data_IF_773909710372
#
_entry.id   IF_773909710372
#
_cell.length_a   1.000
_cell.length_b   1.000
_cell.length_c   1.000
_cell.angle_alpha   90.00
_cell.angle_beta   90.00
_cell.angle_gamma   90.00
#
_symmetry.space_group_name_H-M   'P 1'
#
loop_
_entity.id
_entity.type
_entity.pdbx_description
1 polymer ?
#
# COMPACT_ATOMS: atom_id res chain seq x y z
N UNK A 1 -22.73 9.89 -21.11
CA UNK A 1 -22.69 9.16 -19.54
C UNK A 1 -22.16 10.09 -18.79
N UNK A 2 -21.96 11.00 -18.03
CA UNK A 2 -21.27 11.65 -17.46
C UNK A 2 -21.04 10.93 -16.21
N UNK A 3 -20.12 9.58 -16.25
CA UNK A 3 -19.93 9.27 -14.49
C UNK A 3 -19.20 10.47 -13.90
N UNK A 4 -20.14 10.55 -12.71
CA UNK A 4 -19.73 11.24 -11.74
C UNK A 4 -18.72 11.08 -10.50
N UNK A 5 -17.70 11.68 -10.13
CA UNK A 5 -16.34 10.73 -9.65
C UNK A 5 -16.76 10.66 -8.19
N UNK A 6 -16.71 8.72 -8.36
CA UNK A 6 -17.19 8.28 -7.47
C UNK A 6 -16.19 9.05 -5.88
N UNK A 7 -16.98 9.47 -4.91
CA UNK A 7 -16.16 10.04 -4.13
C UNK A 7 -14.81 8.95 -3.29
N UNK A 8 -13.74 9.30 -3.46
CA UNK A 8 -12.39 8.88 -2.98
C UNK A 8 -12.70 8.30 -1.78
N UNK A 9 -12.24 7.29 -1.16
CA UNK A 9 -12.55 6.83 0.14
C UNK A 9 -11.46 7.26 0.73
N UNK A 10 -11.63 7.58 2.37
CA UNK A 10 -10.73 8.46 3.37
C UNK A 10 -9.81 7.53 4.24
N UNK A 11 -8.42 7.96 4.08
CA UNK A 11 -7.42 7.07 4.77
C UNK A 11 -8.29 6.99 6.77
N UNK A 12 -8.02 5.61 6.53
CA UNK A 12 -9.00 6.15 8.16
C UNK A 12 -7.63 5.79 9.24
N UNK A 13 -7.89 6.77 10.50
CA UNK A 13 -6.68 7.27 11.11
C UNK A 13 -6.28 6.50 11.60
N UNK A 14 -6.64 5.17 11.72
CA UNK A 14 -5.69 3.82 12.28
C UNK A 14 -4.61 3.33 11.14
N UNK A 15 -4.27 3.87 9.79
CA UNK A 15 -3.67 3.44 9.06
C UNK A 15 -2.42 4.67 8.48
N UNK A 16 -1.29 3.73 8.11
CA UNK A 16 -0.57 4.73 8.15
C UNK A 16 0.59 4.36 6.42
N UNK A 17 0.83 5.19 5.86
CA UNK A 17 0.98 4.88 4.33
C UNK A 17 2.36 5.21 3.94
N UNK A 18 3.34 4.79 2.95
CA UNK A 18 4.49 5.53 2.36
C UNK A 18 4.97 4.94 1.02
N UNK A 19 5.31 5.40 0.08
CA UNK A 19 5.88 4.50 -0.96
C UNK A 19 7.42 5.05 -1.30
N UNK A 20 8.07 4.37 -1.82
CA UNK A 20 9.19 5.16 -2.70
C UNK A 20 10.18 3.83 -3.59
N UNK A 21 11.31 4.10 -3.68
CA UNK A 21 11.84 3.56 -4.66
C UNK A 21 13.50 3.11 -3.72
N UNK A 22 14.35 1.48 -4.21
CA UNK A 22 15.26 1.11 -3.62
C UNK A 22 15.93 1.22 -4.89
N UNK A 23 17.42 2.10 -4.70
CA UNK A 23 18.13 2.43 -5.81
C UNK A 23 18.83 0.76 -6.50
N UNK A 24 19.01 0.30 -5.30
CA UNK A 24 20.10 -1.12 -5.81
C UNK A 24 18.78 -2.37 -6.19
N UNK A 25 19.77 -3.17 -6.97
CA UNK A 25 18.93 -4.71 -7.36
C UNK A 25 19.08 -5.74 -6.54
N UNK A 26 19.51 -5.42 -5.06
CA UNK A 26 19.12 -6.78 -4.41
C UNK A 26 18.30 -6.22 -2.78
N UNK A 27 17.18 -5.40 -3.24
CA UNK A 27 16.31 -4.95 -2.46
C UNK A 27 15.92 -6.24 -1.18
N UNK A 28 15.36 -7.38 -1.45
CA UNK A 28 15.04 -8.64 -1.06
C UNK A 28 15.97 -9.16 -0.27
N UNK A 29 17.00 -9.21 -0.95
CA UNK A 29 18.41 -9.99 0.75
C UNK A 29 18.85 -8.63 1.61
N UNK A 30 18.84 -7.58 0.88
CA UNK A 30 18.57 -6.24 2.36
C UNK A 30 17.87 -6.45 2.90
N UNK A 31 16.79 -6.76 2.76
CA UNK A 31 15.18 -6.52 4.17
C UNK A 31 15.39 -7.86 4.54
N UNK A 32 15.68 -9.05 3.84
CA UNK A 32 15.77 -10.02 4.43
C UNK A 32 16.58 -10.45 6.03
N UNK A 33 17.69 -9.32 5.99
CA UNK A 33 19.10 -9.87 6.42
C UNK A 33 18.37 -8.36 7.70
N UNK A 34 17.83 -7.39 7.51
CA UNK A 34 17.33 -6.40 8.16
C UNK A 34 16.31 -7.13 8.84
N UNK A 35 14.95 -7.19 8.69
CA UNK A 35 14.40 -8.11 9.37
C UNK A 35 14.76 -9.22 10.32
N UNK A 36 15.40 -9.79 10.08
CA UNK A 36 16.41 -10.84 11.16
C UNK A 36 16.84 -9.72 12.30
N UNK A 37 17.74 -9.06 11.35
CA UNK A 37 18.69 -8.42 13.15
C UNK A 37 16.99 -7.61 13.58
N UNK A 38 16.04 -7.22 13.16
CA UNK A 38 15.15 -6.07 14.01
C UNK A 38 14.38 -7.33 14.73
N UNK A 39 14.41 -8.79 14.26
CA UNK A 39 13.91 -9.78 15.26
C UNK A 39 14.40 -10.17 16.21
N UNK A 40 15.94 -10.23 15.76
CA UNK A 40 17.02 -10.89 16.98
C UNK A 40 17.25 -9.58 18.21
N UNK A 41 17.25 -8.07 17.98
CA UNK A 41 16.85 -7.25 18.58
C UNK A 41 15.73 -6.85 19.34
N UNK A 42 14.88 -7.91 18.98
CA UNK A 42 13.17 -7.53 19.88
C UNK A 42 13.11 -6.42 19.00
N UNK A 43 13.17 -5.49 18.34
CA UNK A 43 12.72 -4.21 17.58
C UNK A 43 11.40 -4.53 16.80
N UNK A 44 11.15 -5.90 16.61
CA UNK A 44 9.97 -6.20 15.61
C UNK A 44 9.69 -7.33 16.62
N UNK A 45 8.02 -7.71 16.37
CA UNK A 45 7.70 -8.95 17.26
C UNK A 45 7.96 -10.33 16.56
N UNK A 46 7.80 -9.83 14.71
CA UNK A 46 7.67 -10.99 14.21
C UNK A 46 7.54 -10.63 12.66
N UNK A 47 8.25 -11.52 11.65
CA UNK A 47 8.04 -11.18 10.39
C UNK A 47 7.69 -12.16 9.51
N UNK A 48 7.39 -12.37 7.99
CA UNK A 48 7.09 -13.12 7.41
C UNK A 48 7.32 -12.64 5.76
N UNK A 49 7.95 -13.42 5.26
CA UNK A 49 7.68 -13.33 3.82
C UNK A 49 6.97 -14.55 3.42
N UNK A 50 6.05 -13.92 2.71
CA UNK A 50 4.43 -14.75 1.96
C UNK A 50 5.07 -14.89 0.71
N UNK A 51 4.88 -16.36 0.57
CA UNK A 51 5.38 -16.75 -0.59
C UNK A 51 4.77 -16.31 -2.06
N UNK A 52 5.60 -16.57 -3.04
CA UNK A 52 5.55 -15.56 -4.26
C UNK A 52 4.41 -16.41 -4.64
N UNK A 53 3.25 -15.93 -5.14
CA UNK A 53 1.95 -16.38 -6.06
C UNK A 53 2.28 -16.06 -7.05
N UNK A 54 1.43 -17.32 -8.17
CA UNK A 54 1.68 -16.95 -9.97
C UNK A 54 0.70 -15.72 -10.38
N UNK A 55 -0.36 -15.43 -8.89
CA UNK A 55 -1.29 -14.13 -9.36
C UNK A 55 -0.62 -12.71 -9.00
N UNK A 56 0.87 -12.71 -8.40
CA UNK A 56 1.43 -11.25 -8.40
C UNK A 56 2.71 -11.16 -8.77
N UNK A 57 3.69 -10.44 -9.05
CA UNK A 57 4.58 -10.33 -9.52
C UNK A 57 5.34 -9.84 -8.17
N UNK A 58 4.56 -9.13 -7.60
CA UNK A 58 5.47 -8.58 -6.20
C UNK A 58 5.40 -9.55 -4.94
N UNK A 59 6.53 -8.76 -4.45
CA UNK A 59 7.43 -9.61 -3.02
C UNK A 59 6.80 -8.92 -2.15
N UNK A 60 6.06 -9.75 -1.25
CA UNK A 60 5.43 -9.61 -0.08
C UNK A 60 6.27 -9.74 1.27
N UNK A 61 6.51 -8.74 2.05
CA UNK A 61 7.13 -9.40 3.87
C UNK A 61 5.72 -8.44 4.89
N UNK A 62 5.47 -9.15 5.43
CA UNK A 62 4.74 -8.70 6.74
C UNK A 62 5.46 -8.16 7.94
N UNK A 63 5.11 -7.88 8.62
CA UNK A 63 5.86 -7.21 10.41
C UNK A 63 4.71 -7.31 11.18
N UNK A 64 5.08 -7.62 12.08
CA UNK A 64 3.93 -7.37 12.88
C UNK A 64 4.92 -6.79 14.64
N UNK A 65 4.44 -5.68 15.46
CA UNK A 65 5.40 -4.70 16.12
C UNK A 65 3.70 -4.39 17.56
N UNK A 66 4.55 -4.79 19.10
CA UNK A 66 3.76 -4.07 19.86
C UNK A 66 4.84 -2.56 20.06
N UNK A 67 3.28 -1.30 19.96
CA UNK A 67 4.16 0.07 20.63
C UNK A 67 3.39 0.21 21.58
N UNK A 68 4.30 0.78 22.66
CA UNK A 68 3.51 1.27 24.04
C UNK A 68 2.75 -0.02 24.64
N UNK A 69 3.61 -0.78 24.83
CA UNK A 69 3.12 -2.22 25.56
C UNK A 69 1.97 -2.82 25.26
N UNK A 70 1.02 -1.83 24.59
CA UNK A 70 -0.30 -2.47 23.72
C UNK A 70 -1.12 -2.24 22.55
N UNK A 71 -0.13 -1.83 21.64
CA UNK A 71 -0.94 -1.13 20.30
C UNK A 71 -0.07 -2.40 19.43
N UNK A 72 -0.79 -3.28 19.02
CA UNK A 72 -0.90 -3.81 17.94
C UNK A 72 -0.45 -3.52 16.70
N UNK A 73 0.14 -2.69 15.90
CA UNK A 73 1.07 -2.73 14.51
C UNK A 73 0.71 -3.68 13.51
N UNK A 74 0.65 -3.73 12.47
CA UNK A 74 0.94 -4.87 11.58
C UNK A 74 1.26 -3.89 10.67
N UNK A 75 2.11 -4.41 9.70
CA UNK A 75 2.74 -3.51 8.15
C UNK A 75 2.86 -4.89 7.40
N UNK A 76 2.69 -4.33 6.05
CA UNK A 76 2.99 -4.89 4.95
C UNK A 76 3.74 -3.96 3.98
N UNK A 77 4.57 -4.39 3.86
CA UNK A 77 5.60 -4.07 2.67
C UNK A 77 5.72 -4.93 1.66
N UNK A 78 4.80 -4.13 0.23
CA UNK A 78 5.16 -5.08 -1.31
C UNK A 78 6.32 -4.54 -2.15
N UNK A 79 6.91 -5.14 -2.78
CA UNK A 79 8.41 -4.70 -3.36
C UNK A 79 7.87 -5.17 -5.17
N UNK A 80 7.66 -3.99 -5.93
CA UNK A 80 7.54 -4.82 -7.33
C UNK A 80 9.17 -5.37 -8.28
N UNK A 81 8.71 -6.23 -9.03
CA UNK A 81 10.30 -6.50 -9.59
C UNK A 81 11.13 -5.31 -9.85
N UNK A 82 12.28 -5.81 -9.74
CA UNK A 82 13.46 -4.47 -10.21
C UNK A 82 13.83 -4.51 -11.26
N UNK A 83 13.94 -3.09 -11.71
CA UNK A 83 14.35 -2.82 -13.65
C UNK A 83 15.72 -2.15 -13.04
N UNK A 84 16.00 -1.35 -14.06
CA UNK A 84 17.42 -0.75 -14.56
C UNK A 84 17.16 0.49 -13.73
N UNK A 85 16.17 0.64 -13.14
CA UNK A 85 15.99 2.17 -12.29
C UNK A 85 15.93 2.16 -10.89
N UNK A 86 15.82 0.77 -10.67
CA UNK A 86 15.58 0.45 -8.74
C UNK A 86 14.08 -0.86 -8.91
N UNK A 87 14.11 -1.03 -8.05
CA UNK A 87 13.08 -1.31 -7.44
C UNK A 87 12.00 -0.58 -6.58
N UNK A 88 10.84 -0.25 -7.16
CA UNK A 88 9.37 0.44 -6.28
C UNK A 88 8.84 -0.85 -4.85
N UNK A 89 8.83 0.18 -4.00
CA UNK A 89 8.17 -0.49 -2.90
C UNK A 89 6.78 0.39 -2.14
N UNK A 90 6.23 -0.03 -1.87
CA UNK A 90 4.64 0.16 -1.16
C UNK A 90 4.29 -0.39 0.60
N UNK A 91 4.42 0.77 1.10
CA UNK A 91 4.29 0.27 2.59
C UNK A 91 2.75 0.60 3.70
N UNK A 92 2.16 0.00 3.82
CA UNK A 92 0.97 -0.06 3.98
C UNK A 92 1.36 -0.47 6.09
N UNK A 93 0.73 0.40 6.82
CA UNK A 93 0.69 -0.39 8.18
C UNK A 93 -0.52 0.15 8.93
N UNK A 94 -1.21 -0.93 9.77
CA UNK A 94 -2.06 -0.31 10.53
C UNK A 94 -2.18 -0.93 12.02
N UNK A 95 -2.85 0.37 13.14
CA UNK A 95 -2.48 0.11 14.47
C UNK A 95 -4.23 -0.35 14.82
N UNK A 96 -4.81 -0.85 15.84
CA UNK A 96 -5.41 -1.54 16.71
C UNK A 96 -6.00 -0.37 17.28
N UNK A 97 -5.35 0.37 16.91
CA UNK A 97 -5.96 2.39 17.84
C UNK A 97 -5.48 3.19 16.58
N UNK A 98 -6.23 4.46 16.79
CA UNK A 98 -5.89 5.63 15.86
C UNK A 98 -4.35 6.09 15.55
N UNK A 99 -3.72 6.27 15.05
CA UNK A 99 -1.94 6.31 15.16
C UNK A 99 -1.61 7.39 15.55
N UNK A 100 -0.95 7.77 16.05
CA UNK A 100 -0.18 8.96 17.21
C UNK A 100 1.13 8.69 16.23
N UNK A 101 0.82 10.45 16.10
CA UNK A 101 2.33 10.51 15.58
C UNK A 101 3.88 10.51 16.04
N UNK A 102 3.53 10.51 17.52
CA UNK A 102 4.65 10.48 18.09
C UNK A 102 5.39 8.95 18.24
N UNK A 103 3.98 7.84 17.83
CA UNK A 103 4.68 6.48 17.28
C UNK A 103 5.89 6.79 16.45
N UNK A 104 7.20 5.54 16.34
CA UNK A 104 8.40 5.45 15.34
C UNK A 104 7.57 5.40 14.17
N UNK A 105 8.05 5.46 12.85
CA UNK A 105 7.81 5.28 11.64
C UNK A 105 7.78 3.77 11.64
N UNK A 106 6.34 3.31 10.91
CA UNK A 106 6.43 1.82 10.20
C UNK A 106 7.41 1.15 9.62
N UNK A 107 8.53 2.18 8.42
CA UNK A 107 9.71 1.98 8.20
C UNK A 107 10.79 1.46 8.60
N UNK A 108 10.90 1.54 10.04
CA UNK A 108 11.49 1.17 11.10
C UNK A 108 11.08 -0.36 11.27
N UNK A 109 10.04 -1.02 10.66
CA UNK A 109 10.22 -2.65 11.43
C UNK A 109 10.35 -3.44 9.69
N UNK A 110 10.88 -2.58 8.60
CA UNK A 110 11.17 -3.51 7.44
C UNK A 110 13.03 -3.29 7.55
N UNK A 111 13.33 -2.24 7.89
CA UNK A 111 15.04 -1.39 8.25
C UNK A 111 15.86 -0.58 9.01
N UNK A 112 16.91 -0.83 9.46
CA UNK A 112 17.06 0.33 11.04
C UNK A 112 16.80 1.72 10.67
N UNK A 113 16.75 2.15 11.94
CA UNK A 113 16.72 3.90 11.11
C UNK A 113 17.92 4.58 10.78
N UNK A 114 18.79 3.94 10.49
CA UNK A 114 19.98 4.56 9.74
C UNK A 114 20.07 3.50 8.69
N UNK A 115 19.31 3.13 7.57
CA UNK A 115 19.19 2.53 6.29
C UNK A 115 20.31 3.30 5.76
N UNK A 116 20.59 2.23 4.50
CA UNK A 116 21.36 2.60 3.11
C UNK A 116 20.25 3.77 2.38
N UNK A 117 21.24 5.07 2.40
CA UNK A 117 20.22 5.91 1.68
C UNK A 117 19.50 5.51 0.48
N UNK A 118 19.56 4.22 0.36
CA UNK A 118 18.97 4.21 -1.23
C UNK A 118 17.37 3.61 -1.07
N UNK A 119 17.32 3.05 0.20
CA UNK A 119 15.62 3.04 0.44
C UNK A 119 14.53 4.28 0.23
N UNK A 120 15.46 5.72 0.76
CA UNK A 120 14.68 6.65 0.93
C UNK A 120 14.69 7.86 -0.14
N UNK A 121 14.00 7.23 -1.65
CA UNK A 121 13.68 7.87 -2.52
C UNK A 121 12.46 8.08 -3.17
N UNK A 122 11.34 8.90 -3.01
CA UNK A 122 10.34 9.19 -3.81
C UNK A 122 10.34 8.14 -5.45
N UNK A 123 9.60 7.24 -5.36
CA UNK A 123 9.34 7.15 -6.65
C UNK A 123 8.84 7.38 -8.27
N UNK A 124 8.16 9.10 -8.09
CA UNK A 124 7.49 9.48 -8.92
C UNK A 124 8.57 10.53 -9.15
N UNK A 125 9.44 10.81 -8.44
CA UNK A 125 10.63 12.48 -7.85
C UNK A 125 11.50 12.01 -7.94
N UNK A 126 12.03 10.70 -7.10
CA UNK A 126 13.39 10.37 -6.87
C UNK A 126 13.77 11.51 -5.77
N UNK A 127 12.84 12.30 -4.67
CA UNK A 127 13.06 12.70 -3.89
C UNK A 127 13.46 12.47 -2.29
N UNK A 128 14.08 12.79 -2.18
CA UNK A 128 14.31 12.47 -0.64
C UNK A 128 13.55 12.67 0.74
N UNK A 129 12.10 11.76 0.94
CA UNK A 129 11.81 12.26 2.04
C UNK A 129 12.69 12.18 3.77
N UNK A 130 12.39 12.99 4.66
CA UNK A 130 13.15 13.38 5.70
C UNK A 130 14.68 14.27 5.23
N UNK A 131 15.13 14.54 3.92
CA UNK A 131 15.74 15.57 3.89
C UNK A 131 15.91 16.49 3.19
N UNK A 132 16.52 17.63 2.87
CA UNK A 132 16.28 19.07 2.24
C UNK A 132 17.07 18.60 0.33
N UNK A 133 15.46 19.26 -0.23
CA UNK A 133 15.89 18.68 -1.70
C UNK A 133 15.64 20.18 -2.22
N UNK A 134 16.82 20.74 -2.77
CA UNK A 134 16.96 22.10 -2.94
C UNK A 134 16.58 22.23 -4.66
N UNK A 135 15.00 23.17 -4.71
CA UNK A 135 14.74 23.30 -5.99
C UNK A 135 15.80 23.25 -7.38
N UNK A 136 15.51 22.87 -8.57
CA UNK A 136 16.32 23.43 -9.57
C UNK A 136 16.60 24.34 -9.98
N UNK A 137 17.65 24.70 -10.43
CA UNK A 137 18.17 26.23 -10.73
C UNK A 137 16.94 26.55 -11.96
N UNK A 138 16.73 25.99 -13.09
CA UNK A 138 15.82 26.05 -14.64
C UNK A 138 14.41 25.79 -13.60
N UNK A 139 13.68 27.42 -13.98
CA UNK A 139 12.19 27.84 -13.70
C UNK A 139 11.50 26.74 -14.65
N UNK A 140 11.39 25.91 -15.41
CA UNK A 140 10.65 25.02 -16.00
C UNK A 140 10.55 23.57 -15.39
N UNK A 141 12.06 22.99 -14.88
CA UNK A 141 12.33 22.29 -14.05
C UNK A 141 11.36 22.60 -12.35
N UNK A 142 11.57 23.61 -12.13
CA UNK A 142 10.55 23.87 -10.95
C UNK A 142 9.28 24.05 -10.87
N UNK A 143 8.73 24.35 -12.10
CA UNK A 143 7.45 24.25 -11.83
C UNK A 143 6.71 23.09 -12.38
N UNK A 144 7.50 22.06 -13.32
CA UNK A 144 7.57 20.72 -13.47
C UNK A 144 7.72 19.82 -12.08
N UNK A 145 8.43 20.33 -11.34
CA UNK A 145 8.93 19.30 -10.29
C UNK A 145 7.72 19.70 -9.03
N UNK A 146 7.22 21.19 -8.64
CA UNK A 146 6.32 21.26 -7.64
C UNK A 146 4.96 20.66 -7.92
N UNK A 147 4.61 20.93 -9.90
CA UNK A 147 3.12 20.28 -10.22
C UNK A 147 2.84 18.66 -9.67
N UNK A 148 4.47 18.11 -10.00
CA UNK A 148 4.21 16.50 -9.76
C UNK A 148 4.39 16.14 -8.16
N UNK A 149 4.82 17.01 -7.51
CA UNK A 149 5.01 17.07 -5.99
C UNK A 149 3.24 17.29 -5.34
N UNK A 150 2.78 18.29 -6.10
CA UNK A 150 1.28 18.67 -5.71
C UNK A 150 0.29 17.63 -6.30
N UNK A 151 0.73 17.01 -7.04
CA UNK A 151 0.20 15.66 -7.84
C UNK A 151 0.08 14.14 -6.87
N UNK A 152 1.38 13.75 -6.15
CA UNK A 152 1.49 13.08 -5.23
C UNK A 152 1.00 13.27 -4.21
N UNK A 153 0.15 12.06 -4.54
CA UNK A 153 -0.53 12.13 -2.26
C UNK A 153 -0.08 11.07 -1.70
N UNK A 154 0.85 10.87 -2.09
CA UNK A 154 2.08 9.42 -0.95
C UNK A 154 2.41 10.54 0.18
N UNK A 155 3.19 11.34 -0.29
CA UNK A 155 4.07 12.40 0.28
C UNK A 155 3.42 14.07 1.04
N UNK A 156 4.21 14.51 1.90
CA UNK A 156 3.75 15.88 2.42
C UNK A 156 4.16 16.30 1.70
N UNK A 157 4.11 17.25 0.87
CA UNK A 157 5.54 18.12 0.23
C UNK A 157 5.44 19.88 0.97
N UNK A 158 6.57 19.87 1.56
CA UNK A 158 6.47 21.80 2.36
C UNK A 158 7.69 22.56 1.57
N UNK A 159 7.41 23.54 1.05
CA UNK A 159 8.15 24.09 0.28
C UNK A 159 8.45 25.78 1.16
N UNK A 160 9.73 25.16 1.65
CA UNK A 160 10.66 27.00 2.18
C UNK A 160 11.46 27.31 1.58
N UNK A 161 11.43 28.87 1.70
CA UNK A 161 11.58 29.89 0.84
C UNK A 161 12.95 30.36 2.43
N UNK A 162 14.02 30.12 1.66
CA UNK A 162 15.16 30.81 2.13
C UNK A 162 15.49 32.12 1.84
N UNK A 163 15.17 32.78 3.05
CA UNK A 163 15.33 34.70 2.70
C UNK A 163 16.85 35.08 2.42
N UNK A 164 17.71 34.19 3.56
CA UNK A 164 19.00 34.43 2.76
C UNK A 164 19.58 32.48 2.67
N UNK A 165 20.77 32.85 2.51
CA UNK A 165 21.51 31.20 2.41
C UNK A 165 21.97 31.02 4.28
N UNK A 166 21.39 29.93 4.03
CA UNK A 166 21.48 29.11 5.39
C UNK A 166 23.06 28.94 5.76
N UNK A 167 23.37 28.89 6.96
CA UNK A 167 24.02 28.31 7.32
C UNK A 167 24.74 26.87 7.58
N UNK A 168 25.46 26.83 8.02
CA UNK A 168 25.40 24.96 8.67
C UNK A 168 24.20 24.11 9.34
N UNK A 169 23.53 24.90 10.31
CA UNK A 169 22.81 25.01 11.46
C UNK A 169 21.33 25.09 10.83
N UNK A 170 21.33 25.91 10.11
CA UNK A 170 20.05 26.16 8.82
C UNK A 170 19.89 25.08 7.66
N UNK A 171 21.04 24.19 7.70
CA UNK A 171 21.01 22.91 7.15
C UNK A 171 20.15 21.66 7.47
N UNK A 172 19.72 21.84 8.44
CA UNK A 172 19.57 20.96 9.24
C UNK A 172 17.92 20.88 8.59
N UNK A 173 17.57 19.60 7.91
CA UNK A 173 16.40 19.15 7.89
C UNK A 173 14.68 19.04 8.45
N UNK A 174 13.95 20.18 8.08
CA UNK A 174 12.76 19.73 8.32
C UNK A 174 12.03 18.83 9.42
N UNK A 175 12.27 17.31 9.34
CA UNK A 175 12.24 16.30 9.80
C UNK A 175 12.59 15.62 11.14
N UNK A 176 13.68 16.80 11.59
CA UNK A 176 14.52 16.58 12.50
C UNK A 176 13.38 16.86 13.63
N UNK A 177 12.68 17.88 13.56
CA UNK A 177 11.69 18.63 14.48
C UNK A 177 10.45 18.26 14.29
N UNK A 178 10.06 17.49 13.60
CA UNK A 178 8.88 16.47 13.76
C UNK A 178 8.26 15.36 14.13
N UNK A 179 7.39 15.30 14.21
CA UNK A 179 7.02 13.78 15.47
C UNK A 179 8.13 12.45 14.64
N UNK A 180 8.24 11.42 15.38
CA UNK A 180 8.70 10.41 14.83
C UNK A 180 7.93 9.56 13.48
N UNK A 181 6.53 9.46 13.51
CA UNK A 181 5.57 8.97 12.18
C UNK A 181 5.56 9.81 10.57
N UNK A 182 6.12 11.06 11.18
CA UNK A 182 6.14 11.95 9.77
C UNK A 182 7.35 12.05 9.32
N UNK A 183 8.44 11.97 9.41
CA UNK A 183 9.72 11.98 9.38
C UNK A 183 10.09 11.39 7.81
N UNK A 184 9.46 10.31 7.17
CA UNK A 184 9.34 9.37 6.53
C UNK A 184 8.68 9.75 5.17
N UNK A 185 7.39 10.67 5.68
CA UNK A 185 6.35 11.27 4.32
C UNK A 185 6.51 12.86 4.47
N UNK A 186 7.28 13.46 4.84
CA UNK A 186 7.43 15.08 4.36
C UNK A 186 8.99 14.97 3.71
N UNK A 187 8.36 15.63 2.70
CA UNK A 187 9.53 15.77 1.56
C UNK A 187 9.59 17.61 1.32
N UNK A 188 10.34 17.88 1.80
CA UNK A 188 11.21 19.51 2.14
C UNK A 188 11.65 19.91 1.17
N UNK A 189 11.29 21.11 0.17
CA UNK A 189 12.10 21.69 -1.03
C UNK A 189 12.22 22.92 -0.46
N UNK A 190 13.52 22.82 -1.09
CA UNK A 190 14.37 24.72 -0.52
C UNK A 190 14.42 25.50 -2.10
N UNK A 191 14.08 26.75 -1.60
CA UNK A 191 13.98 27.59 -2.78
C UNK A 191 15.12 28.59 -2.54
N UNK A 192 16.04 28.83 -3.04
CA UNK A 192 16.91 29.91 -2.94
C UNK A 192 16.01 31.45 -3.13
N UNK A 193 16.81 32.26 -2.42
CA UNK A 193 16.69 33.60 -2.02
C UNK A 193 16.21 34.70 -3.40
N UNK A 194 16.70 33.80 -4.64
CA UNK A 194 15.94 34.37 -5.74
C UNK A 194 15.34 33.85 -6.63
N UNK A 195 14.49 32.56 -5.75
CA UNK A 195 13.86 31.99 -6.93
C UNK A 195 12.17 32.19 -6.54
N UNK A 196 12.10 33.05 -5.24
CA UNK A 196 10.74 33.17 -4.70
C UNK A 196 9.51 33.69 -5.70
N UNK A 197 10.47 34.51 -6.70
CA UNK A 197 9.23 34.96 -8.08
C UNK A 197 8.77 33.20 -8.62
N UNK A 198 10.15 32.46 -9.24
CA UNK A 198 9.65 31.79 -9.76
C UNK A 198 8.40 30.67 -9.05
N UNK A 199 8.81 30.22 -7.91
CA UNK A 199 8.25 29.64 -7.00
C UNK A 199 6.78 29.83 -7.03
N UNK A 200 6.40 30.99 -6.48
CA UNK A 200 5.10 31.72 -6.17
C UNK A 200 4.18 31.32 -7.47
N UNK A 201 5.23 31.77 -8.62
CA UNK A 201 4.51 31.66 -10.15
C UNK A 201 4.10 30.62 -10.38
N UNK A 202 4.96 29.00 -10.29
CA UNK A 202 4.53 27.73 -9.66
C UNK A 202 3.59 27.41 -9.20
N UNK A 203 3.17 27.47 -8.18
CA UNK A 203 2.23 27.40 -7.01
C UNK A 203 0.50 28.20 -7.50
N UNK A 204 1.14 29.27 -7.86
CA UNK A 204 -0.24 30.24 -8.41
C UNK A 204 -1.29 28.75 -8.96
N UNK A 205 -0.92 27.94 -9.69
CA UNK A 205 -2.30 26.66 -9.85
C UNK A 205 -3.01 26.63 -9.17
N UNK A 206 -1.66 26.14 -7.77
CA UNK A 206 -2.54 25.63 -7.08
C UNK A 206 -3.16 26.20 -5.85
N UNK A 207 -3.12 27.59 -5.99
CA UNK A 207 -3.82 28.68 -5.01
C UNK A 207 -3.12 28.97 -3.97
N UNK A 208 -1.60 28.79 -3.57
CA UNK A 208 -0.64 28.93 -2.50
C UNK A 208 0.53 29.37 -2.94
N UNK A 209 0.56 30.57 -2.15
CA UNK A 209 1.61 31.38 -1.86
C UNK A 209 2.87 31.06 -0.88
N UNK A 210 4.07 31.11 -1.08
CA UNK A 210 4.99 30.98 -0.01
C UNK A 210 5.37 32.64 0.08
N UNK A 211 5.71 32.56 1.48
CA UNK A 211 5.89 33.53 2.03
C UNK A 211 8.06 34.23 1.83
N UNK A 212 8.05 35.14 1.48
CA UNK A 212 9.51 35.57 1.41
C UNK A 212 10.11 34.96 3.15
N UNK A 213 11.30 34.36 3.25
CA UNK A 213 11.72 33.60 3.99
C UNK A 213 10.73 32.92 4.85
N UNK A 214 9.54 32.47 4.32
CA UNK A 214 7.89 31.55 5.43
C UNK A 214 8.75 29.74 3.78
N UNK A 215 7.60 29.34 4.69
CA UNK A 215 7.08 28.22 3.75
C UNK A 215 5.72 28.05 4.07
N UNK A 216 5.39 26.89 3.12
CA UNK A 216 4.06 26.21 2.75
C UNK A 216 4.00 24.93 2.69
N UNK A 217 2.85 24.14 3.33
CA UNK A 217 2.57 22.90 2.96
C UNK A 217 1.68 22.91 1.73
N UNK A 218 2.26 22.14 0.74
CA UNK A 218 1.52 22.24 -0.70
C UNK A 218 0.02 21.16 -0.16
N UNK A 219 -1.07 21.52 -0.80
CA UNK A 219 -2.50 20.94 -0.78
C UNK A 219 -2.61 19.70 -1.16
N UNK A 220 -1.62 19.23 -2.01
CA UNK A 220 -2.26 17.91 -3.05
C UNK A 220 -3.18 18.00 -4.10
N UNK A 221 -3.84 17.07 -4.20
CA UNK A 221 -4.44 17.53 -5.77
C UNK A 221 -5.46 15.68 -6.10
N UNK A 222 -6.65 15.83 -5.11
CA UNK A 222 -7.33 16.93 -4.75
C UNK A 222 -7.03 17.45 -3.17
N UNK A 223 -6.94 18.70 -2.79
CA UNK A 223 -6.79 19.39 -1.56
C UNK A 223 -7.70 18.64 -0.69
N UNK A 224 -7.52 18.35 0.81
CA UNK A 224 -8.02 17.46 1.62
C UNK A 224 -9.59 18.76 2.27
N UNK A 225 -10.44 18.07 2.41
CA UNK A 225 -11.59 18.98 3.01
C UNK A 225 -10.92 19.90 4.06
N UNK A 226 -10.82 21.05 4.30
CA UNK A 226 -10.65 21.98 5.44
C UNK A 226 -9.20 22.82 5.04
N UNK A 227 -8.86 22.19 4.06
CA UNK A 227 -7.30 23.18 3.81
C UNK A 227 -7.88 23.89 3.42
N UNK A 228 -7.22 25.40 3.77
CA UNK A 228 -6.94 26.93 3.88
C UNK A 228 -5.34 26.81 3.38
N UNK A 229 -5.24 28.14 2.46
CA UNK A 229 -4.10 27.89 2.18
C UNK A 229 -3.81 29.29 3.25
N UNK A 230 -3.96 29.99 3.81
CA UNK A 230 -3.90 30.84 4.92
C UNK A 230 -3.53 30.08 5.83
N UNK A 231 -4.77 28.89 6.49
CA UNK A 231 -3.68 28.11 7.80
C UNK A 231 -2.53 27.47 7.64
N UNK A 232 -2.31 27.06 6.17
CA UNK A 232 -0.73 26.29 5.76
C UNK A 232 0.44 26.73 5.32
N UNK A 233 0.31 28.21 5.54
CA UNK A 233 1.13 29.00 5.38
C UNK A 233 1.88 30.14 6.45
N UNK A 234 2.85 29.56 6.06
CA UNK A 234 4.44 30.12 7.60
C UNK A 234 5.06 31.38 6.90
N UNK A 235 4.32 32.63 7.73
CA UNK A 235 5.26 33.85 7.46
C UNK A 235 6.41 33.96 7.38
N UNK A 236 7.16 33.37 8.84
CA UNK A 236 8.48 33.76 8.31
C UNK A 236 9.05 32.06 9.24
N UNK A 237 10.42 31.75 8.39
CA UNK A 237 10.91 30.53 8.91
C UNK A 237 12.28 30.48 9.07
N UNK A 238 13.00 30.66 10.79
CA UNK A 238 14.32 31.29 10.84
C UNK A 238 15.30 29.68 10.41
N UNK A 239 16.17 29.80 9.81
CA UNK A 239 16.52 28.74 9.83
C UNK A 239 18.65 29.04 10.25
N UNK A 240 18.15 28.70 11.77
CA UNK A 240 19.51 29.61 12.52
C UNK A 240 19.74 27.94 13.06
N UNK A 241 18.80 27.05 13.09
CA UNK A 241 19.09 26.03 14.16
C UNK A 241 17.91 25.86 14.96
N UNK A 242 17.16 26.53 15.09
CA UNK A 242 16.13 26.92 15.91
C UNK A 242 14.84 26.08 15.69
N UNK A 243 14.26 25.62 16.39
CA UNK A 243 13.14 24.54 15.86
C UNK A 243 12.04 25.84 15.02
N UNK A 244 11.52 25.36 14.02
CA UNK A 244 10.44 26.16 13.64
C UNK A 244 9.24 25.46 13.91
N UNK A 245 8.79 26.29 15.05
CA UNK A 245 7.40 25.60 15.70
C UNK A 245 6.24 25.76 14.94
N UNK A 246 5.84 26.97 14.17
CA UNK A 246 4.78 27.29 13.66
C UNK A 246 4.83 26.34 12.46
N UNK A 247 5.97 26.20 11.88
CA UNK A 247 5.85 25.15 10.41
C UNK A 247 5.62 23.69 10.83
N UNK A 248 6.36 23.14 12.21
CA UNK A 248 6.38 21.80 12.82
C UNK A 248 4.49 21.56 12.87
N UNK A 249 3.75 22.59 14.07
CA UNK A 249 2.49 22.90 13.80
C UNK A 249 1.45 22.80 12.96
N UNK A 250 2.35 23.58 11.52
CA UNK A 250 1.36 24.08 10.12
C UNK A 250 1.41 22.28 9.58
N UNK A 251 2.67 21.28 9.61
CA UNK A 251 2.66 19.97 9.14
C UNK A 251 1.80 19.45 9.98
N UNK A 252 2.14 19.05 10.78
CA UNK A 252 1.17 18.46 11.93
C UNK A 252 -0.34 18.10 12.27
N UNK A 253 -1.01 19.51 12.05
CA UNK A 253 -1.92 19.85 11.86
C UNK A 253 -2.80 19.25 9.99
N UNK A 254 -1.89 19.41 9.07
CA UNK A 254 -1.88 19.21 7.94
C UNK A 254 -2.29 17.44 8.02
N UNK A 255 -1.14 17.02 8.55
CA UNK A 255 -1.76 15.47 8.58
C UNK A 255 -2.71 14.56 9.42
N UNK A 256 -3.52 15.35 10.17
CA UNK A 256 -4.37 15.42 11.13
C UNK A 256 -5.91 15.53 9.64
N UNK A 257 -5.94 16.02 9.05
CA UNK A 257 -6.99 16.08 8.04
C UNK A 257 -7.30 15.24 7.47
N UNK A 258 -8.26 14.47 6.90
CA UNK A 258 -9.16 13.82 6.15
C UNK A 258 -8.59 13.89 5.06
N UNK A 259 -7.69 12.60 4.22
CA UNK A 259 -7.18 12.78 2.81
C UNK A 259 -7.61 11.64 2.35
N UNK A 260 -8.20 12.00 0.72
CA UNK A 260 -8.30 10.90 0.34
C UNK A 260 -7.30 9.44 0.22
N UNK A 261 -7.44 8.31 0.47
CA UNK A 261 -6.52 7.35 -0.36
C UNK A 261 -5.78 7.51 -1.66
N UNK A 262 -4.71 7.70 -1.44
CA UNK A 262 -3.39 7.83 -2.94
C UNK A 262 -4.09 6.49 -3.48
N UNK A 263 -4.01 7.09 -5.23
CA UNK A 263 -4.06 5.63 -6.18
C UNK A 263 -3.15 4.40 -5.67
N UNK A 264 -3.44 3.70 -5.62
CA UNK A 264 -3.18 1.76 -4.93
C UNK A 264 -3.36 1.85 -3.33
N UNK A 265 -3.05 2.92 -3.20
CA UNK A 265 -3.75 2.44 -1.81
C UNK A 265 -4.48 1.82 -0.81
N UNK A 266 -5.95 2.08 -1.61
CA UNK A 266 -6.90 1.17 -1.03
C UNK A 266 -7.02 -0.60 -1.23
N UNK A 267 -6.21 -0.94 -2.14
CA UNK A 267 -5.55 -2.18 -2.75
C UNK A 267 -4.76 -3.05 -1.96
N UNK A 268 -3.79 -1.89 -1.23
CA UNK A 268 -2.98 -2.33 -0.50
C UNK A 268 -3.36 -2.67 0.61
N UNK A 269 -4.46 -1.63 1.25
CA UNK A 269 -5.13 -1.78 2.40
C UNK A 269 -5.83 -2.79 2.30
N UNK A 270 -6.59 -3.17 1.42
CA UNK A 270 -7.34 -4.24 1.64
C UNK A 270 -6.43 -5.75 1.41
N UNK A 271 -5.52 -6.05 0.74
CA UNK A 271 -4.36 -6.91 1.29
C UNK A 271 -3.93 -7.22 2.20
N UNK A 272 -3.64 -5.90 3.14
CA UNK A 272 -3.19 -5.82 4.52
C UNK A 272 -4.11 -6.52 5.32
N UNK A 273 -5.74 -5.98 5.10
CA UNK A 273 -6.79 -6.74 5.81
C UNK A 273 -7.25 -8.13 5.43
N UNK A 274 -7.44 -8.66 4.39
CA UNK A 274 -7.91 -9.87 4.01
C UNK A 274 -6.49 -10.95 3.95
N UNK A 275 -5.49 -10.70 3.69
CA UNK A 275 -4.69 -11.35 3.52
C UNK A 275 -3.89 -12.36 4.26
N UNK A 276 -3.81 -10.82 5.48
CA UNK A 276 -2.55 -11.21 6.40
C UNK A 276 -2.78 -12.14 7.17
N UNK A 277 -0.88 -12.84 7.87
CA UNK A 277 -0.78 -13.92 8.16
C UNK A 277 0.09 -14.46 9.18
N UNK A 278 0.54 -13.02 9.30
CA UNK A 278 1.24 -12.71 11.20
C UNK A 278 0.54 -13.02 12.36
N UNK A 279 -0.21 -14.05 12.48
CA UNK A 279 -1.29 -14.26 13.73
C UNK A 279 -0.82 -14.44 14.70
N UNK A 280 -0.53 -14.22 15.90
CA UNK A 280 -0.18 -15.10 16.92
C UNK A 280 -1.36 -16.44 17.34
N UNK A 281 -0.46 -17.38 18.12
CA UNK A 281 -1.64 -18.40 18.47
C UNK A 281 -2.81 -17.85 18.95
N UNK A 282 -3.19 -16.86 19.74
CA UNK A 282 -4.07 -17.27 20.47
C UNK A 282 -5.30 -16.47 19.50
N UNK A 283 -4.83 -15.60 18.78
CA UNK A 283 -5.79 -15.24 17.29
C UNK A 283 -5.87 -15.89 16.43
N UNK A 284 -5.01 -17.32 16.09
CA UNK A 284 -5.36 -18.47 15.43
C UNK A 284 -6.47 -19.03 16.09
N UNK A 285 -6.20 -19.38 17.54
CA UNK A 285 -7.01 -20.57 18.19
C UNK A 285 -8.22 -19.97 18.04
N UNK A 286 -8.07 -18.53 18.43
CA UNK A 286 -9.60 -17.96 17.96
C UNK A 286 -10.56 -17.86 17.12
N UNK A 287 -9.62 -17.65 15.98
CA UNK A 287 -10.46 -17.74 13.97
C UNK A 287 -10.79 -19.28 14.20
N UNK A 288 -9.95 -20.31 14.71
CA UNK A 288 -10.31 -22.11 14.71
C UNK A 288 -11.81 -22.28 15.10
N UNK A 289 -11.44 -21.20 16.01
CA UNK A 289 -12.85 -21.31 16.99
C UNK A 289 -13.82 -20.86 16.65
N UNK A 290 -14.30 -19.82 15.98
CA UNK A 290 -15.09 -19.37 15.49
C UNK A 290 -15.22 -19.94 13.80
N UNK A 291 -14.17 -20.58 13.29
CA UNK A 291 -14.99 -21.16 12.29
C UNK A 291 -15.73 -23.04 12.62
N UNK A 292 -14.82 -23.59 13.48
CA UNK A 292 -15.74 -24.53 13.92
C UNK A 292 -17.52 -24.29 14.22
N UNK A 293 -17.63 -22.93 15.22
CA UNK A 293 -18.65 -22.70 15.37
C UNK A 293 -19.54 -22.29 14.41
N UNK A 294 -18.46 -21.91 13.18
CA UNK A 294 -20.09 -21.23 12.15
C UNK A 294 -19.88 -22.89 11.34
N UNK A 295 -19.32 -24.00 11.19
CA UNK A 295 -19.57 -25.26 10.42
C UNK A 295 -20.38 -26.25 11.52
N UNK A 296 -20.37 -26.04 12.80
CA UNK A 296 -20.91 -26.38 14.24
C UNK A 296 -22.85 -25.81 13.60
N UNK A 297 -22.99 -24.47 13.61
CA UNK A 297 -24.49 -24.25 13.17
C UNK A 297 -25.05 -24.50 11.86
N UNK A 298 -23.37 -24.59 10.88
CA UNK A 298 -24.04 -25.06 9.51
C UNK A 298 -24.75 -26.57 9.62
N UNK A 299 -24.21 -27.44 10.37
CA UNK A 299 -24.10 -28.48 10.06
C UNK A 299 -25.56 -29.04 11.47
N UNK A 300 -26.09 -27.94 12.41
CA UNK A 300 -27.59 -28.37 12.81
C UNK A 300 -28.04 -27.63 11.93
N UNK A 301 -28.07 -26.37 10.94
CA UNK A 301 -29.38 -25.72 10.05
C UNK A 301 -29.78 -27.07 9.56
N UNK A 302 -28.68 -27.84 8.57
CA UNK A 302 -28.33 -29.02 7.57
C UNK A 302 -29.40 -30.23 8.48
N UNK A 303 -29.13 -30.64 9.55
CA UNK A 303 -29.58 -31.27 10.49
C UNK A 303 -31.57 -31.34 10.64
N UNK A 304 -31.37 -30.15 10.94
CA UNK A 304 -32.87 -29.17 11.05
C UNK A 304 -33.42 -29.34 9.80
N UNK A 305 -33.41 -28.82 8.81
CA UNK A 305 -33.58 -28.90 7.02
C UNK A 305 -33.94 -30.11 6.80
N UNK A 306 -33.48 -31.55 6.98
CA UNK A 306 -34.05 -32.47 6.95
C UNK A 306 -34.82 -33.09 7.29
N UNK A 307 -35.05 -32.88 9.04
CA UNK A 307 -35.90 -33.09 9.78
C UNK A 307 -37.08 -32.98 9.17
N UNK A 308 -37.35 -31.11 8.84
CA UNK A 308 -38.49 -30.48 8.23
C UNK A 308 -38.71 -31.16 6.84
N UNK A 309 -37.61 -31.82 6.15
CA UNK A 309 -38.31 -32.68 4.55
C UNK A 309 -38.70 -34.37 5.29
N UNK A 310 -38.40 -34.33 6.22
CA UNK A 310 -38.68 -35.90 6.59
C UNK A 310 -40.23 -35.86 7.35
N UNK A 311 -40.71 -34.93 8.30
CA UNK A 311 -41.92 -34.38 8.39
C UNK A 311 -42.96 -34.22 7.37
N UNK A 312 -42.41 -33.46 6.50
CA UNK A 312 -43.16 -33.10 5.33
C UNK A 312 -43.37 -34.12 4.28
N UNK A 313 -42.54 -35.08 4.03
CA UNK A 313 -42.50 -36.53 3.60
C UNK A 313 -43.92 -37.10 4.02
N UNK A 314 -43.55 -37.71 5.51
CA UNK A 314 -44.69 -38.24 6.47
C UNK A 314 -46.02 -37.85 6.08
N UNK A 315 -46.07 -36.96 6.16
CA UNK A 315 -47.55 -35.81 6.32
C UNK A 315 -47.71 -36.01 4.89
N UNK A 316 -47.39 -36.22 4.02
CA UNK A 316 -47.44 -36.53 2.28
C UNK A 316 -47.81 -37.71 1.93
N UNK A 317 -47.34 -38.70 3.26
CA UNK A 317 -47.24 -40.44 3.05
C UNK A 317 -49.31 -40.45 3.57
N UNK A 318 -48.78 -39.54 4.46
CA UNK A 318 -50.10 -39.51 5.71
C UNK A 318 -51.52 -39.48 4.65
N UNK A 319 -51.59 -38.49 4.17
CA UNK A 319 -52.16 -37.84 3.03
C UNK A 319 -52.79 -38.64 2.19
N UNK A 320 -51.58 -39.60 1.22
CA UNK A 320 -51.95 -40.45 0.42
C UNK A 320 -52.97 -41.54 0.56
N UNK A 321 -52.38 -41.92 2.04
CA UNK A 321 -53.19 -43.30 2.63
C UNK A 321 -54.45 -42.49 3.01
N UNK A 322 -54.97 -41.46 3.76
CA UNK A 322 -56.08 -41.39 3.68
C UNK A 322 -57.30 -41.27 2.45
N UNK A 323 -56.46 -40.54 1.48
CA UNK A 323 -56.97 -40.42 0.44
C UNK A 323 -57.49 -42.11 -0.17
N UNK A 324 -56.05 -43.24 0.07
CA UNK A 324 -56.53 -44.16 -0.80
C UNK A 324 -58.04 -45.17 0.54
N UNK A 325 -57.59 -44.89 2.19
CA UNK A 325 -58.47 -45.37 2.72
C UNK A 325 -60.29 -45.06 2.31
N UNK A 326 -60.52 -43.79 1.92
CA UNK A 326 -61.47 -43.13 1.46
C UNK A 326 -62.22 -43.50 0.19
N UNK A 327 -60.96 -44.15 -1.04
CA UNK A 327 -61.43 -44.95 -1.93
C UNK A 327 -61.72 -46.03 -1.96
N UNK A 328 -61.18 -47.23 -0.21
CA UNK A 328 -61.36 -48.56 -0.50
C UNK A 328 -62.63 -48.71 0.59
N UNK A 329 -63.40 -47.28 1.02
CA UNK A 329 -64.40 -47.72 2.01
C UNK A 329 -66.20 -48.51 1.34
N UNK A 330 -66.23 -49.11 1.89
CA UNK A 330 -67.50 -49.91 1.01
C UNK A 330 -68.98 -48.83 1.18
N UNK A 331 -69.05 -48.24 0.07
CA UNK A 331 -70.23 -47.59 0.28
C UNK A 331 -70.45 -46.12 -0.74
N UNK A 332 -69.56 -46.54 -1.71
CA UNK A 332 -70.02 -45.40 -2.56
C UNK A 332 -69.94 -45.78 -4.45
N UNK A 333 -70.37 -47.12 -4.70
CA UNK A 333 -70.92 -47.47 -6.40
C UNK A 333 -72.29 -46.92 -6.68
N UNK A 334 -72.46 -45.68 -6.40
CA UNK A 334 -73.19 -45.22 -7.62
C UNK A 334 -73.29 -43.81 -7.28
N UNK A 335 -73.00 -42.90 -8.23
CA UNK A 335 -74.09 -42.04 -9.32
C UNK A 335 -72.85 -41.09 -10.28
N UNK A 336 -72.59 -41.50 -11.04
CA UNK A 336 -72.79 -40.79 -12.32
C UNK A 336 -73.92 -40.14 -12.36
N UNK A 337 -74.45 -38.34 -12.58
CA UNK A 337 -74.49 -37.93 -13.40
C UNK A 337 -74.36 -36.41 -13.28
N UNK A 338 -73.60 -36.02 -14.23
CA UNK A 338 -73.70 -34.37 -14.51
C UNK A 338 -73.57 -33.30 -13.69
N UNK A 339 -72.28 -32.56 -13.57
CA UNK A 339 -72.37 -31.01 -13.81
C UNK A 339 -70.98 -30.43 -13.94
N UNK A 340 -70.19 -29.78 -14.86
CA UNK A 340 -69.83 -28.39 -14.68
C UNK A 340 -68.07 -28.63 -15.03
N UNK A 341 -67.26 -28.42 -15.83
CA UNK A 341 -66.06 -28.50 -15.50
C UNK A 341 -65.72 -27.96 -14.47
N UNK A 342 -64.71 -28.53 -14.21
CA UNK A 342 -63.93 -28.34 -12.46
C UNK A 342 -61.99 -28.63 -13.03
N UNK A 343 -61.59 -27.21 -12.81
CA UNK A 343 -59.95 -27.09 -13.35
C UNK A 343 -59.06 -27.91 -12.39
N UNK A 344 -58.30 -28.58 -12.90
CA UNK A 344 -57.38 -29.75 -12.12
C UNK A 344 -57.10 -28.93 -11.25
N UNK A 345 -56.63 -29.64 -10.25
CA UNK A 345 -55.99 -29.04 -8.78
C UNK A 345 -54.57 -29.09 -9.01
N UNK A 346 -54.13 -29.86 -9.55
CA UNK A 346 -52.48 -29.93 -9.78
C UNK A 346 -52.33 -28.70 -10.88
N UNK A 347 -52.85 -27.85 -11.69
CA UNK A 347 -52.17 -26.48 -12.31
C UNK A 347 -52.27 -25.48 -11.70
N UNK A 348 -52.88 -25.91 -10.40
CA UNK A 348 -52.81 -24.49 -9.73
C UNK A 348 -51.07 -24.26 -8.76
N UNK A 349 -50.75 -25.58 -8.04
CA UNK A 349 -49.49 -25.64 -7.53
C UNK A 349 -48.36 -25.10 -8.72
N UNK A 350 -48.64 -25.59 -10.15
CA UNK A 350 -47.48 -25.53 -10.84
C UNK A 350 -47.62 -23.77 -11.22
N UNK A 351 -48.39 -22.97 -11.44
CA UNK A 351 -48.76 -21.81 -11.24
C UNK A 351 -47.89 -20.96 -10.14
N UNK A 352 -48.46 -21.39 -8.72
CA UNK A 352 -47.52 -20.86 -7.69
C UNK A 352 -46.13 -20.71 -7.67
N UNK A 353 -45.46 -21.97 -7.59
CA UNK A 353 -44.16 -22.56 -8.66
C UNK A 353 -44.07 -21.36 -9.20
N UNK A 354 -44.32 -21.42 -10.86
CA UNK A 354 -43.64 -20.33 -11.55
C UNK A 354 -43.53 -18.87 -11.05
N UNK A 355 -44.94 -18.03 -10.01
CA UNK A 355 -44.79 -16.88 -9.56
C UNK A 355 -43.82 -16.22 -8.75
N UNK A 356 -42.95 -17.84 -7.90
CA UNK A 356 -41.43 -17.47 -7.03
C UNK A 356 -40.39 -17.27 -7.74
N UNK A 357 -40.29 -17.81 -9.10
CA UNK A 357 -39.09 -18.01 -10.08
C UNK A 357 -38.58 -16.51 -10.98
N UNK A 358 -39.51 -15.73 -10.82
CA UNK A 358 -39.98 -14.35 -11.53
C UNK A 358 -39.37 -13.34 -10.46
N UNK A 359 -38.24 -13.02 -10.14
CA UNK A 359 -37.53 -12.12 -9.35
C UNK A 359 -36.28 -11.96 -9.48
N UNK A 360 -35.03 -10.54 -10.04
CA UNK A 360 -34.20 -10.28 -10.95
C UNK A 360 -33.26 -10.56 -10.43
N UNK A 361 -32.15 -11.57 -11.05
CA UNK A 361 -31.01 -11.31 -11.17
C UNK A 361 -29.98 -12.58 -10.84
N UNK A 362 -29.74 -13.46 -11.66
CA UNK A 362 -28.46 -14.24 -11.86
C UNK A 362 -28.59 -14.27 -13.12
N UNK A 363 -27.55 -13.20 -13.53
CA UNK A 363 -26.70 -13.65 -14.84
C UNK A 363 -25.35 -14.85 -14.45
N UNK A 364 -25.49 -15.81 -15.75
CA UNK A 364 -24.55 -16.86 -15.81
C UNK A 364 -23.99 -16.66 -17.33
N UNK A 365 -23.49 -17.26 -17.63
CA UNK A 365 -22.51 -16.31 -19.43
C UNK A 365 -22.53 -17.10 -20.23
N UNK A 366 -22.45 -16.66 -21.36
CA UNK A 366 -22.34 -16.94 -22.31
C UNK A 366 -21.63 -18.08 -22.92
N UNK A 367 -21.71 -19.11 -23.04
CA UNK A 367 -20.50 -19.98 -23.66
C UNK A 367 -20.35 -19.67 -25.52
N UNK A 368 -19.49 -20.16 -25.56
CA UNK A 368 -18.99 -19.88 -27.21
C UNK A 368 -19.53 -20.59 -28.16
N UNK A 369 -20.27 -20.18 -29.02
CA UNK A 369 -20.68 -20.76 -30.21
C UNK A 369 -19.93 -20.43 -31.46
N UNK A 370 -18.79 -20.73 -32.46
CA UNK A 370 -18.25 -20.37 -33.23
C UNK A 370 -19.57 -20.69 -34.75
N UNK A 371 -19.24 -20.11 -35.71
CA UNK A 371 -18.99 -20.64 -37.16
C UNK A 371 -18.22 -20.01 -37.74
N UNK A 372 -17.46 -21.47 -38.31
CA UNK A 372 -17.03 -21.13 -39.59
C UNK A 372 -17.61 -21.16 -40.88
N UNK A 373 -17.19 -19.98 -41.82
CA UNK A 373 -17.17 -20.51 -43.21
C UNK A 373 -16.66 -19.19 -44.52
N UNK A 374 -15.50 -19.49 -44.79
CA UNK A 374 -15.34 -20.05 -46.12
C UNK A 374 -15.87 -18.81 -47.16
N UNK A 375 -14.52 -18.82 -48.18
CA UNK A 375 -14.56 -17.51 -49.44
C UNK A 375 -13.35 -16.60 -49.63
N UNK A 376 -12.91 -17.18 -50.28
CA UNK A 376 -11.16 -16.51 -51.26
C UNK A 376 -11.76 -15.61 -51.96
N UNK A 377 -10.89 -14.34 -52.23
CA UNK A 377 -10.05 -14.13 -53.02
C UNK A 377 -8.68 -13.44 -52.58
N UNK A 378 -8.11 -13.83 -53.88
CA UNK A 378 -6.39 -13.19 -54.44
C UNK A 378 -6.20 -13.43 -55.63
N UNK A 379 -5.79 -13.27 -56.52
CA UNK A 379 -4.39 -12.34 -56.42
C UNK A 379 -4.21 -10.97 -56.67
N UNK A 380 -2.79 -10.30 -56.52
CA UNK A 380 -1.99 -10.57 -57.83
C UNK A 380 -0.54 -9.17 -57.25
N UNK A 381 0.41 -9.24 -56.77
CA UNK A 381 2.01 -9.71 -56.99
C UNK A 381 2.42 -8.53 -57.19
N UNK A 382 3.85 -8.20 -56.46
CA UNK A 382 5.13 -7.37 -56.97
C UNK A 382 5.52 -7.38 -56.26
N UNK A 383 7.10 -8.07 -55.79
CA UNK A 383 8.24 -7.93 -55.37
C UNK A 383 9.44 -7.39 -56.50
N UNK A 384 10.88 -7.75 -56.18
CA UNK A 384 11.45 -7.13 -55.08
C UNK A 384 12.72 -6.19 -54.69
N UNK A 385 13.04 -6.34 -53.61
CA UNK A 385 14.82 -6.91 -53.89
C UNK A 385 15.81 -5.28 -53.09
N UNK A 386 16.73 -5.90 -53.33
CA UNK A 386 17.44 -5.26 -51.25
C UNK A 386 18.73 -4.42 -51.50
N UNK A 387 19.42 -4.46 -50.47
CA UNK A 387 21.06 -3.36 -50.79
C UNK A 387 21.46 -3.34 -49.11
N UNK A 388 22.11 -4.37 -48.89
CA UNK A 388 23.22 -3.97 -48.00
C UNK A 388 24.69 -4.35 -49.12
N UNK A 389 25.36 -3.72 -48.88
CA UNK A 389 26.86 -4.29 -48.56
C UNK A 389 27.50 -3.72 -47.63
N UNK A 390 28.66 -4.27 -46.04
CA UNK A 390 29.82 -4.60 -45.68
C UNK A 390 30.47 -3.46 -45.39
N UNK A 391 30.96 -3.60 -44.58
CA UNK A 391 32.15 -3.33 -43.70
C UNK A 391 33.92 -3.09 -44.73
N UNK A 392 34.84 -2.59 -44.65
CA UNK A 392 36.16 -3.01 -43.88
C UNK A 392 36.34 -2.28 -42.46
N UNK A 393 37.12 -3.09 -41.50
CA UNK A 393 38.45 -3.45 -41.72
C UNK A 393 39.39 -2.72 -41.28
N UNK A 394 39.85 -2.47 -40.35
CA UNK A 394 41.37 -2.11 -40.14
C UNK A 394 41.89 -2.22 -38.45
N UNK A 395 42.96 -3.29 -38.35
CA UNK A 395 43.27 -3.01 -37.28
C UNK A 395 44.57 -2.31 -36.58
N UNK A 396 45.37 -2.32 -35.94
CA UNK A 396 46.66 -2.00 -34.85
C UNK A 396 46.49 -0.66 -34.42
N UNK A 397 47.03 -0.53 -33.34
CA UNK A 397 48.21 -1.17 -32.43
C UNK A 397 48.37 -0.28 -31.14
N UNK A 398 48.29 -1.12 -30.18
CA UNK A 398 49.01 -0.56 -28.82
C UNK A 398 50.12 -0.91 -28.48
N UNK A 399 51.04 0.58 -27.89
CA UNK A 399 52.32 0.02 -27.39
C UNK A 399 52.29 1.65 -26.78
N UNK A 400 53.52 1.86 -25.85
CA UNK A 400 54.11 0.63 -25.07
C UNK A 400 53.99 1.16 -23.02
N UNK A 401 54.06 0.00 -22.44
CA UNK A 401 54.28 -0.15 -20.83
C UNK A 401 55.48 0.22 -20.69
N UNK A 402 56.15 0.51 -19.24
CA UNK A 402 57.34 0.17 -18.87
C UNK A 402 58.45 1.61 -18.57
N UNK A 403 59.16 1.19 -17.17
CA UNK A 403 59.24 0.30 -15.69
C UNK A 403 58.93 1.27 -14.49
N UNK A 404 58.66 -0.11 -13.45
CA UNK A 404 58.68 -0.29 -12.46
C UNK A 404 59.92 0.51 -11.99
N UNK A 405 59.99 0.97 -10.46
CA UNK A 405 61.16 -0.07 -9.19
C UNK A 405 60.49 0.98 -8.04
N UNK A 406 60.83 0.60 -6.80
CA UNK A 406 59.63 0.15 -5.81
C UNK A 406 60.51 2.05 -4.95
N UNK A 407 59.84 2.28 -3.36
CA UNK A 407 59.98 2.77 -2.57
C UNK A 407 59.38 2.47 -1.13
N UNK A 408 60.02 1.74 0.23
CA UNK A 408 59.85 1.31 1.35
C UNK A 408 58.63 2.04 2.04
N UNK A 409 58.09 0.79 3.01
CA UNK A 409 57.59 1.37 3.74
C UNK A 409 58.58 1.89 5.12
N UNK A 410 57.94 2.62 6.34
CA UNK A 410 57.38 1.71 7.42
C UNK A 410 55.67 2.06 7.86
N UNK A 411 55.26 1.28 8.34
CA UNK A 411 54.04 1.59 9.58
C UNK A 411 54.64 1.93 10.68
N UNK A 412 54.00 2.56 11.76
CA UNK A 412 54.15 2.95 12.71
C UNK A 412 53.02 2.23 13.75
N UNK A 413 53.71 0.98 14.31
CA UNK A 413 52.93 0.83 15.51
C UNK A 413 51.98 1.23 16.87
N UNK A 414 50.56 0.48 16.95
CA UNK A 414 50.43 1.18 18.24
C UNK A 414 50.89 0.62 19.37
N UNK A 415 51.61 2.00 20.54
CA UNK A 415 52.34 1.78 21.51
C UNK A 415 50.65 0.87 22.84
N UNK A 416 50.71 0.05 22.62
CA UNK A 416 49.79 -0.40 24.06
C UNK A 416 50.95 -0.58 25.25
N UNK A 417 50.60 0.70 26.07
CA UNK A 417 51.11 0.10 27.66
C UNK A 417 50.15 -0.14 28.68
N UNK A 418 49.94 -1.41 28.64
CA UNK A 418 49.12 -1.81 30.06
C UNK A 418 50.16 -2.74 31.15
N UNK A 419 50.16 -2.34 32.71
CA UNK A 419 50.25 -2.80 33.52
C UNK A 419 50.64 -2.12 34.80
N UNK A 420 50.40 -2.03 36.04
CA UNK A 420 49.40 -3.14 36.34
C UNK A 420 48.54 -2.36 37.72
N UNK A 421 47.47 -2.86 38.24
CA UNK A 421 46.68 -2.21 39.45
C UNK A 421 47.31 -2.18 40.64
N UNK A 422 47.52 -1.43 41.46
CA UNK A 422 47.68 -2.10 43.25
C UNK A 422 46.47 -2.15 44.02
N UNK A 423 46.51 -3.16 44.81
CA UNK A 423 46.00 -3.89 45.40
C UNK A 423 46.04 -3.26 46.89
N UNK A 424 45.56 -2.62 47.70
CA UNK A 424 45.58 -2.69 49.68
C UNK A 424 44.08 -2.31 49.54
N UNK A 425 43.29 -2.96 50.29
CA UNK A 425 43.32 -3.31 51.58
C UNK A 425 43.21 -2.76 52.51
N UNK A 426 42.46 -2.68 53.86
CA UNK A 426 42.28 -2.59 54.86
C UNK A 426 41.35 -1.16 55.26
N UNK A 427 39.95 -1.35 55.37
CA UNK A 427 39.15 -1.61 56.75
C UNK A 427 39.43 -0.97 57.41
N UNK A 428 38.47 -0.14 58.84
CA UNK A 428 38.39 0.13 60.01
C UNK A 428 38.58 1.78 60.26
N UNK A 429 37.71 2.14 60.59
CA UNK A 429 37.25 3.24 61.46
C UNK A 429 35.73 3.04 62.07
#
# INVERSE_FOLDING_TARGET
MSTSPAARPTTPPTVWLTRGRHAGTAAEDVLRRALRRLKDRQDIDDFLEVPESAASPYRVFESRRRIAGEVTVRARLSLAPGTDGGQDWTLVAEASRPWDPEWPSPVGMFWPQEPDADWRHDAATGLRPGEVNPLPEDDKAVRRRLRDCARDAWHLHVVVHEAMTPDERGRTPLAHWLPPGLRRRVVEHRATPQQARVVNWALRDLGVEVPRGGAVVLPGSPAPDGYDAGDFSVRAVFLDGTEPTDLVEAVTRFDALPRPLPDGAQEALTALREDWRLLTLEEELARERELVAMYAEALDAMTKSRDLYREAADRAHEALAAYREAAEAPGNRQQSVARTAAVSPLQQLTRALDRLKGGPGFRRPAAHEAPETSGASRPEATAPGPGAPESPSVASEPGPAVPESPSAAPEPQPVISASPPVAARSQSA
#
